data_IF_618865163705
#
_entry.id   IF_618865163705
#
_cell.length_a   1.000
_cell.length_b   1.000
_cell.length_c   1.000
_cell.angle_alpha   90.00
_cell.angle_beta   90.00
_cell.angle_gamma   90.00
#
_symmetry.space_group_name_H-M   'P 1'
#
loop_
_entity.id
_entity.type
_entity.pdbx_description
1 polymer ?
#
# COMPACT_ATOMS: atom_id res chain seq x y z
N UNK A 1 6.39 8.33 2.76
CA UNK A 1 4.69 8.37 3.20
C UNK A 1 5.21 9.88 3.85
N UNK A 2 3.87 10.69 3.28
CA UNK A 2 4.14 12.00 4.25
C UNK A 2 3.67 12.50 5.69
N UNK A 3 2.88 11.29 6.08
CA UNK A 3 2.07 10.99 7.49
C UNK A 3 2.46 9.84 8.04
N UNK A 4 2.51 9.21 9.12
CA UNK A 4 2.12 8.10 10.09
C UNK A 4 1.44 7.84 10.12
N UNK A 5 0.78 6.64 10.72
CA UNK A 5 -0.76 5.77 11.14
C UNK A 5 -1.33 7.04 10.57
N UNK A 6 -1.58 6.53 9.02
CA UNK A 6 -3.13 7.11 8.61
C UNK A 6 -2.46 6.38 6.83
N UNK A 7 -3.88 6.22 6.36
CA UNK A 7 -3.80 5.83 4.87
C UNK A 7 -3.82 7.31 4.37
N UNK A 8 -3.32 6.94 2.92
CA UNK A 8 -2.68 8.20 1.85
C UNK A 8 -3.26 7.80 0.39
N UNK A 9 -3.89 8.09 -0.08
CA UNK A 9 -4.28 7.94 -1.93
C UNK A 9 -3.15 7.42 -2.69
N UNK A 10 -2.87 6.50 -3.19
CA UNK A 10 -1.75 6.44 -4.44
C UNK A 10 -2.91 6.03 -5.50
N UNK A 11 -2.67 6.94 -6.21
CA UNK A 11 -3.68 7.16 -7.63
C UNK A 11 -3.27 6.81 -8.77
N UNK A 12 -3.61 5.55 -9.20
CA UNK A 12 -2.87 4.78 -10.20
C UNK A 12 -3.80 4.72 -11.77
N UNK A 13 -4.67 5.71 -11.23
CA UNK A 13 -5.84 6.45 -13.03
C UNK A 13 -5.12 6.43 -14.04
N UNK A 14 -4.10 7.31 -13.81
CA UNK A 14 -3.26 7.78 -15.18
C UNK A 14 -2.39 6.37 -16.21
N UNK A 15 -2.51 4.76 -15.12
CA UNK A 15 -1.93 3.26 -15.92
C UNK A 15 -2.92 2.33 -15.67
N UNK A 16 -4.17 2.36 -14.83
CA UNK A 16 -5.50 1.72 -14.68
C UNK A 16 -7.05 2.02 -15.11
N UNK A 17 -6.98 3.51 -15.43
CA UNK A 17 -8.05 4.17 -15.95
C UNK A 17 -8.56 4.29 -14.61
N UNK A 18 -9.74 5.35 -14.78
CA UNK A 18 -10.98 5.47 -13.75
C UNK A 18 -11.53 4.23 -14.02
N UNK A 19 -10.87 2.94 -13.11
CA UNK A 19 -11.77 1.44 -13.03
C UNK A 19 -11.39 0.88 -11.72
N UNK A 20 -12.47 0.16 -11.18
CA UNK A 20 -12.07 -1.28 -10.35
C UNK A 20 -10.90 -1.95 -10.94
N UNK A 21 -9.67 -2.09 -10.69
CA UNK A 21 -8.69 -3.06 -10.90
C UNK A 21 -8.10 -4.03 -10.20
N UNK A 22 -7.54 -4.94 -10.16
CA UNK A 22 -6.97 -6.20 -8.90
C UNK A 22 -5.53 -5.84 -9.81
N UNK A 23 -4.62 -5.32 -8.64
CA UNK A 23 -3.49 -4.59 -8.80
C UNK A 23 -2.38 -5.34 -8.10
N UNK A 24 -1.27 -5.62 -8.33
CA UNK A 24 -0.16 -6.61 -7.85
C UNK A 24 0.58 -5.94 -7.62
N UNK A 25 1.47 -5.47 -6.53
CA UNK A 25 2.21 -4.70 -6.27
C UNK A 25 3.76 -5.58 -6.05
N UNK A 26 4.95 -4.78 -6.34
CA UNK A 26 6.05 -5.23 -5.77
C UNK A 26 6.44 -3.75 -4.98
N UNK A 27 6.65 -3.93 -3.29
CA UNK A 27 7.32 -2.87 -2.62
C UNK A 27 8.73 -3.10 -2.27
N UNK A 28 9.70 -2.25 -2.23
CA UNK A 28 10.84 -2.18 -1.17
C UNK A 28 10.87 -1.28 -0.84
N UNK A 29 11.83 -1.37 0.67
CA UNK A 29 12.12 -0.62 1.59
C UNK A 29 13.96 -0.39 1.85
N UNK A 30 14.36 0.83 1.45
CA UNK A 30 16.41 1.08 2.01
C UNK A 30 16.59 1.01 3.15
N UNK A 31 14.90 1.01 4.48
CA UNK A 31 15.36 1.21 5.36
C UNK A 31 16.27 -0.18 6.28
N UNK A 32 16.66 0.69 7.21
CA UNK A 32 17.88 -0.38 7.97
C UNK A 32 17.17 -1.12 8.94
N UNK A 33 15.48 -0.71 9.44
CA UNK A 33 14.44 -1.40 10.48
C UNK A 33 13.30 -2.38 9.66
N UNK A 34 12.81 -3.15 10.19
CA UNK A 34 11.83 -3.71 9.61
C UNK A 34 10.57 -3.34 9.91
N UNK A 35 9.78 -3.06 8.32
CA UNK A 35 8.50 -2.08 8.13
C UNK A 35 7.61 -2.81 7.66
N UNK A 36 6.63 -2.30 7.97
CA UNK A 36 5.48 -2.48 7.44
C UNK A 36 4.60 -1.75 6.50
N UNK A 37 4.00 -1.93 5.32
CA UNK A 37 3.10 -1.26 4.96
C UNK A 37 1.87 -1.88 4.57
N UNK A 38 0.49 -1.05 4.28
CA UNK A 38 -0.43 -1.50 4.45
C UNK A 38 -1.39 -0.83 3.15
N UNK A 39 -2.19 -1.56 2.03
CA UNK A 39 -2.79 -1.25 1.28
C UNK A 39 -4.13 -1.95 1.46
N UNK A 40 -5.19 -0.88 1.04
CA UNK A 40 -6.54 -1.08 1.34
C UNK A 40 -7.17 -0.61 -0.30
N UNK A 41 -8.66 -1.16 -0.22
CA UNK A 41 -9.10 -0.17 -1.33
C UNK A 41 -9.74 0.79 -0.52
N UNK A 42 -9.97 2.17 -1.72
CA UNK A 42 -10.35 3.64 -1.02
C UNK A 42 -11.93 3.54 -0.45
N UNK A 43 -12.39 4.08 0.30
CA UNK A 43 -13.06 4.19 0.79
C UNK A 43 -13.75 3.16 1.64
N UNK A 44 -13.30 1.88 2.03
CA UNK A 44 -13.00 0.35 2.86
C UNK A 44 -12.33 0.94 4.41
N UNK A 45 -12.75 -0.33 5.24
CA UNK A 45 -12.12 -0.28 6.38
C UNK A 45 -12.10 0.86 7.49
N UNK A 46 -11.85 0.75 8.44
CA UNK A 46 -11.70 2.21 9.22
C UNK A 46 -10.31 2.89 9.09
N UNK A 47 -10.11 3.32 10.23
CA UNK A 47 -8.94 4.01 11.04
C UNK A 47 -7.48 2.89 10.85
N UNK A 48 -6.74 3.64 10.76
CA UNK A 48 -4.96 2.74 10.59
C UNK A 48 -4.96 2.16 12.34
N UNK A 49 -4.60 0.76 11.87
CA UNK A 49 -5.13 0.26 12.81
C UNK A 49 -3.59 0.45 14.12
N UNK A 50 -2.84 0.81 15.62
CA UNK A 50 -2.23 0.90 15.28
C UNK A 50 -0.59 -0.73 15.49
N UNK A 51 -1.73 -1.44 15.88
CA UNK A 51 -1.04 -3.07 15.72
C UNK A 51 -0.33 -3.45 14.85
N UNK A 52 0.45 -4.14 14.10
CA UNK A 52 1.24 -4.53 13.05
C UNK A 52 0.07 -5.76 12.61
N UNK A 53 -0.20 -5.76 11.06
CA UNK A 53 -1.31 -6.74 10.76
C UNK A 53 -2.09 -6.79 10.99
N UNK A 54 -2.62 -5.80 12.75
CA UNK A 54 -4.25 -5.92 12.39
C UNK A 54 -5.12 -5.15 11.45
N UNK A 55 -4.73 -4.35 10.36
CA UNK A 55 -5.04 -3.45 10.00
C UNK A 55 -6.02 -3.71 9.27
N UNK A 56 -6.45 -5.04 8.87
CA UNK A 56 -7.70 -5.44 8.14
C UNK A 56 -7.28 -5.64 6.67
N UNK A 57 -6.86 -5.44 6.27
CA UNK A 57 -6.28 -5.03 4.39
C UNK A 57 -4.85 -6.22 4.67
N UNK A 58 -4.51 -6.03 2.78
CA UNK A 58 -3.20 -6.86 2.58
C UNK A 58 -2.31 -5.84 2.90
N UNK A 59 -1.10 -6.43 3.36
CA UNK A 59 -0.08 -5.72 3.83
C UNK A 59 1.20 -6.55 3.60
N UNK A 60 2.12 -5.81 3.52
CA UNK A 60 3.82 -6.36 3.87
C UNK A 60 4.73 -6.06 4.75
N UNK A 61 5.24 -7.30 5.42
CA UNK A 61 5.75 -7.12 6.52
C UNK A 61 7.40 -7.48 6.26
N UNK A 62 8.15 -6.46 5.76
CA UNK A 62 9.44 -6.94 5.48
C UNK A 62 10.37 -6.55 6.18
N UNK A 63 11.46 -6.97 6.37
CA UNK A 63 13.13 -6.70 7.04
C UNK A 63 13.80 -6.14 6.07
N UNK A 64 15.20 -5.85 6.78
CA UNK A 64 16.43 -4.54 6.07
C UNK A 64 16.03 -5.19 4.71
N UNK A 65 16.08 -4.23 3.79
CA UNK A 65 16.59 -4.30 2.52
C UNK A 65 16.15 -5.57 1.60
N UNK A 66 14.89 -6.28 2.05
CA UNK A 66 13.73 -7.03 1.48
C UNK A 66 12.84 -5.85 0.79
N UNK A 67 11.76 -6.91 -0.40
CA UNK A 67 11.28 -6.82 -1.22
C UNK A 67 10.01 -7.90 -0.51
N UNK A 68 8.74 -7.48 -0.93
CA UNK A 68 7.55 -8.28 -1.03
C UNK A 68 6.63 -7.76 -2.19
N UNK A 69 5.97 -8.52 -1.61
CA UNK A 69 4.22 -8.13 -2.81
C UNK A 69 3.10 -8.16 -1.95
N UNK A 70 2.44 -7.73 -2.21
CA UNK A 70 1.05 -6.53 -1.92
C UNK A 70 -0.19 -6.92 -3.18
N UNK A 71 -1.60 -7.41 -2.87
CA UNK A 71 -2.44 -7.37 -4.03
C UNK A 71 -3.74 -6.69 -3.19
N UNK A 72 -4.08 -5.85 -4.16
CA UNK A 72 -4.94 -4.54 -3.79
C UNK A 72 -5.70 -3.98 -4.45
N UNK A 73 -7.17 -4.29 -5.07
CA UNK A 73 -8.68 -3.59 -5.70
C UNK A 73 -8.47 -1.85 -5.94
N UNK A 74 -8.43 -1.20 -6.83
CA UNK A 74 -8.84 0.17 -6.84
C UNK A 74 -9.88 0.25 -6.83
N UNK A 75 -10.32 1.55 -6.41
CA UNK A 75 -11.79 2.23 -6.48
C UNK A 75 -12.25 2.10 -7.56
N UNK A 76 -13.44 2.87 -7.97
CA UNK A 76 -13.94 3.52 -10.02
C UNK A 76 -13.09 4.37 -10.01
N UNK A 77 -12.52 4.86 -9.46
CA UNK A 77 -11.49 6.37 -10.28
C UNK A 77 -10.25 5.81 -10.09
N UNK A 78 -9.78 4.39 -9.89
CA UNK A 78 -8.45 3.76 -10.43
C UNK A 78 -7.29 4.12 -8.89
N UNK A 79 -7.82 4.86 -7.44
CA UNK A 79 -6.90 4.87 -6.59
C UNK A 79 -7.49 3.12 -5.60
N UNK A 80 -6.00 3.30 -5.24
CA UNK A 80 -5.66 2.30 -3.59
C UNK A 80 -5.01 3.39 -2.25
N UNK A 81 -5.80 3.07 -1.08
CA UNK A 81 -5.42 3.58 0.35
C UNK A 81 -3.91 2.60 0.51
N UNK A 82 -2.90 3.49 0.74
CA UNK A 82 -1.40 3.15 1.51
C UNK A 82 -1.29 3.75 2.99
N UNK A 83 -0.68 2.80 4.03
CA UNK A 83 -0.44 2.97 4.76
C UNK A 83 0.81 2.73 5.61
N UNK A 84 1.66 3.22 6.40
CA UNK A 84 2.68 3.05 7.02
C UNK A 84 2.85 3.41 8.71
N UNK A 85 2.76 2.52 10.16
CA UNK A 85 3.07 3.26 11.05
C UNK A 85 3.75 4.16 11.43
N UNK A 86 5.39 4.04 10.91
CA UNK A 86 5.94 5.34 10.49
C UNK A 86 6.50 6.23 9.33
N UNK A 87 6.81 7.96 9.16
CA UNK A 87 7.15 8.21 7.78
C UNK A 87 8.42 8.64 7.58
N UNK A 88 9.36 7.90 8.81
CA UNK A 88 10.61 7.76 8.47
C UNK A 88 11.43 7.03 7.25
N UNK A 89 10.64 6.31 6.59
CA UNK A 89 10.92 5.25 5.54
C UNK A 89 10.48 5.82 4.58
N UNK A 90 10.81 5.33 3.02
CA UNK A 90 10.88 5.70 1.79
C UNK A 90 10.51 3.97 1.75
N UNK A 91 9.06 3.98 0.95
CA UNK A 91 9.08 2.94 -0.08
C UNK A 91 8.63 3.14 -1.10
N UNK A 92 9.58 1.99 -1.99
CA UNK A 92 9.25 2.18 -3.29
C UNK A 92 7.90 1.22 -3.90
N UNK A 93 6.92 1.44 -4.48
CA UNK A 93 6.20 0.80 -4.64
C UNK A 93 6.02 0.74 -5.93
N UNK A 94 5.96 -0.05 -6.54
CA UNK A 94 6.32 -0.48 -8.21
C UNK A 94 4.93 -1.71 -8.37
N UNK A 95 3.90 -0.55 -9.59
CA UNK A 95 2.81 -1.91 -9.82
C UNK A 95 3.28 -2.48 -11.01
N UNK A 96 3.31 -4.53 -11.00
CA UNK A 96 3.67 -5.18 -11.36
C UNK A 96 3.06 -4.98 -12.62
N UNK A 97 1.30 -5.60 -12.31
CA UNK A 97 0.45 -5.72 -13.83
C UNK A 97 -0.65 -5.36 -12.85
N UNK A 98 -1.83 -5.49 -13.64
CA UNK A 98 -3.51 -5.69 -12.98
C UNK A 98 -4.15 -6.12 -13.91
N UNK A 99 -5.48 -6.89 -13.40
CA UNK A 99 -6.47 -7.49 -14.22
C UNK A 99 -7.79 -6.43 -13.99
N UNK A 100 -8.16 -6.22 -15.09
CA UNK A 100 -9.51 -5.16 -15.17
C UNK A 100 -11.08 -5.91 -15.24
#
# INVERSE_FOLDING_TARGET
MTAASTFQDLDLSAIVGANSALCFFEVTTPSSAASVIAFKPKGYGGSFAVQEGAYGCSNVIMATNAYGYAICATDANGVVQIGAPNNGSTYTVKLVGYVK
#
